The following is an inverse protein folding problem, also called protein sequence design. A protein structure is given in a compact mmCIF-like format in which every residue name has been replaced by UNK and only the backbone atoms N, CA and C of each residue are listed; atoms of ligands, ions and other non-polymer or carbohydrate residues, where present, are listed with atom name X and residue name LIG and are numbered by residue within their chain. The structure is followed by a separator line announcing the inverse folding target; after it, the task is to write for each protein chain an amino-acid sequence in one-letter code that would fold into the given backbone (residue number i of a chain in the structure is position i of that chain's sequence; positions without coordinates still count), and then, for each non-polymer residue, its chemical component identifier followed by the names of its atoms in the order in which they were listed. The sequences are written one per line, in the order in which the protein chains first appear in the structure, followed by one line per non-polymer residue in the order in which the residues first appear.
data_IF_460949348031
#
_entry.id   IF_460949348031
#
_cell.length_a   1.000
_cell.length_b   1.000
_cell.length_c   1.000
_cell.angle_alpha   90.00
_cell.angle_beta   90.00
_cell.angle_gamma   90.00
#
_symmetry.space_group_name_H-M   'P 1'
#
loop_
_entity.id
_entity.type
_entity.pdbx_description
1 polymer ?
#
# COMPACT_ATOMS: atom_id res chain seq x y z
N UNK A 1 -12.45 24.33 17.11
CA UNK A 1 -11.85 25.60 16.98
C UNK A 1 -10.30 24.60 17.16
N UNK A 2 -9.95 24.20 18.33
CA UNK A 2 -8.68 23.61 18.37
C UNK A 2 -7.89 22.41 17.86
N UNK A 3 -8.71 21.53 17.05
CA UNK A 3 -8.48 20.56 16.36
C UNK A 3 -7.69 21.52 14.92
N UNK A 4 -8.87 22.04 14.45
CA UNK A 4 -8.32 23.01 13.05
C UNK A 4 -6.84 23.49 13.47
N UNK A 5 -6.71 24.08 14.70
CA UNK A 5 -5.65 24.81 14.84
C UNK A 5 -3.88 23.78 14.59
N UNK A 6 -4.37 22.71 15.18
CA UNK A 6 -2.81 21.61 15.41
C UNK A 6 -2.75 21.00 13.87
N UNK A 7 -4.33 20.26 13.50
CA UNK A 7 -3.78 20.40 12.03
C UNK A 7 -3.62 20.96 11.03
N UNK A 8 -3.58 22.58 11.18
CA UNK A 8 -3.14 23.54 9.84
C UNK A 8 -1.57 23.62 10.74
N UNK A 9 -1.24 23.40 11.65
CA UNK A 9 0.49 23.69 11.86
C UNK A 9 1.08 22.37 11.23
N UNK A 10 0.63 21.44 11.40
CA UNK A 10 1.00 19.73 10.93
C UNK A 10 0.96 19.95 9.34
N UNK A 11 -0.09 20.86 8.96
CA UNK A 11 0.41 20.72 7.43
C UNK A 11 1.20 21.75 6.65
N UNK A 12 2.06 22.27 7.46
CA UNK A 12 2.77 23.61 7.11
C UNK A 12 4.19 23.17 7.33
N UNK A 13 4.56 22.25 7.87
CA UNK A 13 5.73 21.61 8.27
C UNK A 13 6.42 20.80 6.45
N UNK A 14 5.78 20.51 5.43
CA UNK A 14 5.95 19.82 4.90
C UNK A 14 6.44 20.62 2.72
N UNK A 15 6.74 22.00 3.59
CA UNK A 15 6.99 22.40 2.39
C UNK A 15 8.47 23.16 1.83
N UNK A 16 9.04 22.71 0.47
CA UNK A 16 10.22 23.60 0.20
C UNK A 16 11.27 23.22 0.45
N UNK A 17 12.16 21.80 -0.39
CA UNK A 17 13.79 22.41 -0.87
C UNK A 17 13.53 21.89 -2.39
N UNK A 18 13.47 23.00 -3.58
CA UNK A 18 13.38 23.14 -4.56
C UNK A 18 15.16 22.70 -5.18
N UNK A 19 15.26 22.15 -5.73
CA UNK A 19 16.54 22.14 -6.94
C UNK A 19 16.63 21.81 -8.18
N UNK A 20 16.95 22.84 -8.68
CA UNK A 20 17.20 22.78 -10.03
C UNK A 20 18.13 22.52 -10.54
N UNK A 21 17.73 21.43 -11.56
CA UNK A 21 18.93 20.91 -12.62
C UNK A 21 19.34 21.06 -13.85
N UNK A 22 19.40 22.15 -14.52
CA UNK A 22 20.45 21.72 -15.77
C UNK A 22 20.00 21.00 -16.60
N UNK A 23 19.63 21.42 -17.78
CA UNK A 23 19.16 20.85 -19.49
C UNK A 23 20.58 20.94 -20.19
N UNK A 24 20.93 19.68 -20.20
CA UNK A 24 22.50 19.29 -21.11
C UNK A 24 22.02 18.40 -22.06
N UNK A 25 21.56 18.82 -23.34
CA UNK A 25 21.59 18.13 -24.84
C UNK A 25 23.08 17.71 -25.39
N UNK A 26 22.87 16.39 -25.79
CA UNK A 26 24.05 15.47 -26.88
C UNK A 26 23.50 15.08 -27.86
N UNK A 27 23.62 15.87 -29.04
CA UNK A 27 23.19 15.67 -30.38
C UNK A 27 24.08 14.30 -30.80
N UNK A 28 23.27 13.71 -32.00
CA UNK A 28 23.72 12.49 -32.44
C UNK A 28 24.74 12.10 -32.88
N UNK A 29 24.84 10.57 -33.36
CA UNK A 29 25.43 10.62 -34.87
C UNK A 29 24.82 8.89 -35.27
N UNK A 30 24.36 8.94 -36.53
CA UNK A 30 23.70 7.93 -37.17
C UNK A 30 25.22 7.07 -38.12
N UNK A 31 25.13 6.11 -37.67
CA UNK A 31 26.27 5.41 -39.00
C UNK A 31 25.32 4.01 -38.67
N UNK A 32 24.76 3.69 -40.36
CA UNK A 32 24.26 2.70 -40.67
C UNK A 32 24.82 1.47 -41.53
N UNK A 33 24.96 0.74 -41.23
CA UNK A 33 25.42 -0.43 -41.83
C UNK A 33 24.02 -1.77 -41.69
N UNK A 34 23.77 -2.04 -42.55
CA UNK A 34 22.73 -3.23 -42.66
C UNK A 34 23.15 -4.36 -43.42
N UNK A 35 23.00 -5.10 -42.72
CA UNK A 35 23.18 -6.69 -43.42
C UNK A 35 22.24 -7.61 -42.76
N UNK A 36 21.57 -8.24 -43.42
CA UNK A 36 20.88 -9.71 -43.39
C UNK A 36 19.47 -10.13 -42.32
N UNK A 37 18.21 -9.63 -42.62
CA UNK A 37 17.52 -10.65 -41.54
C UNK A 37 17.39 -11.85 -42.05
N UNK A 38 17.74 -12.89 -41.18
CA UNK A 38 17.24 -14.33 -41.34
C UNK A 38 16.42 -14.53 -39.71
N UNK A 39 15.39 -15.19 -40.24
CA UNK A 39 14.19 -15.14 -39.08
C UNK A 39 14.68 -16.58 -38.37
N UNK A 40 15.08 -16.00 -37.31
CA UNK A 40 15.12 -17.10 -35.95
C UNK A 40 14.31 -16.65 -35.54
N UNK A 41 13.44 -17.91 -35.19
CA UNK A 41 12.30 -18.29 -34.22
C UNK A 41 13.18 -18.83 -32.97
N UNK A 42 12.51 -18.58 -31.81
CA UNK A 42 13.96 -19.03 -30.67
C UNK A 42 13.03 -19.90 -30.05
N UNK A 43 11.76 -20.62 -30.06
CA UNK A 43 10.94 -20.83 -29.78
C UNK A 43 10.33 -22.70 -29.92
N UNK A 44 11.18 -22.97 -31.18
CA UNK A 44 11.53 -24.16 -31.67
C UNK A 44 12.24 -25.14 -30.91
N UNK A 45 12.13 -26.29 -29.77
CA UNK A 45 12.68 -27.50 -29.49
C UNK A 45 12.96 -27.15 -28.18
N UNK A 46 12.09 -26.36 -27.17
CA UNK A 46 13.05 -27.33 -25.79
C UNK A 46 11.91 -28.02 -25.30
N UNK A 47 11.74 -29.55 -26.07
CA UNK A 47 11.48 -30.58 -25.21
C UNK A 47 11.64 -30.43 -23.25
N UNK A 48 10.74 -29.82 -22.85
CA UNK A 48 10.51 -30.18 -21.64
C UNK A 48 10.91 -31.62 -20.44
N UNK A 49 12.15 -31.94 -20.48
CA UNK A 49 12.58 -33.57 -19.85
C UNK A 49 12.51 -32.77 -18.63
N UNK A 50 11.60 -33.83 -18.03
CA UNK A 50 11.26 -33.55 -16.15
C UNK A 50 11.89 -33.09 -15.85
N UNK A 51 11.72 -32.12 -14.50
CA UNK A 51 12.23 -31.47 -13.61
C UNK A 51 12.87 -32.54 -12.67
N UNK A 52 14.50 -31.95 -12.37
CA UNK A 52 15.37 -32.94 -11.41
C UNK A 52 14.58 -32.69 -10.35
N UNK A 53 14.53 -33.84 -9.81
CA UNK A 53 13.70 -34.58 -8.28
C UNK A 53 14.98 -33.73 -7.33
N UNK A 54 14.93 -32.65 -6.61
CA UNK A 54 15.50 -31.92 -5.69
C UNK A 54 14.93 -32.70 -4.31
N UNK A 55 15.82 -32.81 -3.81
CA UNK A 55 15.85 -33.10 -2.31
C UNK A 55 14.87 -32.59 -1.50
N UNK A 56 13.70 -32.94 -0.70
CA UNK A 56 12.31 -32.74 -0.41
C UNK A 56 12.77 -31.39 0.46
N UNK A 57 13.58 -30.62 0.72
CA UNK A 57 13.89 -29.73 1.85
C UNK A 57 13.73 -28.24 0.56
N UNK A 58 14.25 -28.40 -0.22
CA UNK A 58 14.24 -26.90 -1.14
C UNK A 58 12.67 -26.69 -1.28
N UNK A 59 11.99 -27.39 -1.79
CA UNK A 59 10.63 -27.50 -2.71
C UNK A 59 9.53 -26.74 -1.59
N UNK A 60 9.80 -27.52 -0.19
CA UNK A 60 9.19 -26.72 0.90
C UNK A 60 9.47 -25.34 1.47
N UNK A 61 10.64 -25.32 1.64
CA UNK A 61 11.22 -23.25 1.78
C UNK A 61 10.61 -22.28 0.66
N UNK A 62 10.56 -23.08 -0.44
CA UNK A 62 10.02 -22.18 -1.63
C UNK A 62 8.61 -21.76 -1.59
N UNK A 63 7.89 -22.97 -1.33
CA UNK A 63 6.60 -22.94 -1.08
C UNK A 63 5.74 -22.50 0.41
N UNK A 64 6.99 -21.98 1.82
CA UNK A 64 7.15 -21.44 2.61
C UNK A 64 7.00 -19.90 2.31
N UNK A 65 7.91 -19.19 1.86
CA UNK A 65 8.10 -18.16 1.40
C UNK A 65 6.75 -17.50 0.81
N UNK A 66 6.37 -18.36 -0.75
CA UNK A 66 5.20 -17.85 -1.20
C UNK A 66 4.05 -18.44 -0.53
N UNK A 67 3.82 -18.75 0.21
CA UNK A 67 2.65 -19.14 1.26
C UNK A 67 2.65 -18.10 2.03
N UNK A 68 3.73 -17.45 2.40
CA UNK A 68 3.81 -16.08 3.36
C UNK A 68 3.47 -14.76 2.63
N UNK A 69 4.06 -14.74 1.16
CA UNK A 69 3.75 -13.67 0.40
C UNK A 69 1.68 -13.54 0.20
N UNK A 70 1.73 -14.50 -0.26
CA UNK A 70 -0.07 -14.88 -0.70
C UNK A 70 -0.74 -14.32 0.74
N UNK A 71 -0.56 -14.84 1.89
CA UNK A 71 -1.26 -14.41 2.77
C UNK A 71 -1.13 -13.17 3.27
N UNK A 72 -0.35 -12.52 3.10
CA UNK A 72 0.24 -11.44 3.04
C UNK A 72 -0.92 -10.42 2.19
N UNK A 73 -0.71 -10.77 0.57
CA UNK A 73 -1.47 -10.02 -0.21
C UNK A 73 -2.68 -10.24 -0.12
N UNK A 74 -3.28 -11.02 1.22
CA UNK A 74 -4.66 -11.30 0.93
C UNK A 74 -4.95 -10.40 2.26
N UNK A 75 -3.93 -10.56 3.47
CA UNK A 75 -4.28 -9.62 4.27
C UNK A 75 -4.44 -7.94 3.92
N UNK A 76 -3.55 -7.71 3.01
CA UNK A 76 -3.09 -6.29 2.70
C UNK A 76 -4.87 -5.99 1.41
N UNK A 77 -5.30 -6.68 0.83
CA UNK A 77 -6.56 -7.03 0.06
C UNK A 77 -7.84 -6.80 1.05
N UNK A 78 -7.79 -7.65 2.25
CA UNK A 78 -8.85 -7.42 2.97
C UNK A 78 -9.13 -5.57 3.48
N UNK A 79 -7.94 -5.52 3.53
CA UNK A 79 -7.69 -3.80 4.52
C UNK A 79 -8.23 -2.94 3.70
N UNK A 80 -8.15 -3.31 2.36
CA UNK A 80 -8.19 -2.40 1.04
C UNK A 80 -9.80 -2.17 1.07
N UNK A 81 -10.42 -3.48 1.08
CA UNK A 81 -12.00 -3.92 1.36
C UNK A 81 -12.98 -2.83 2.13
N UNK A 82 -12.42 -3.14 3.54
CA UNK A 82 -12.94 -2.51 4.61
C UNK A 82 -12.68 -1.23 4.61
N UNK A 83 -11.75 -0.31 3.38
CA UNK A 83 -11.49 1.03 3.43
C UNK A 83 -12.23 1.75 2.68
N UNK A 84 -12.54 1.13 1.35
CA UNK A 84 -13.48 0.91 0.58
C UNK A 84 -14.75 0.71 0.86
N UNK A 85 -15.19 0.33 1.76
CA UNK A 85 -16.33 0.15 2.87
C UNK A 85 -17.05 1.79 3.66
N UNK A 86 -15.37 2.05 4.22
CA UNK A 86 -15.12 3.06 5.50
C UNK A 86 -15.69 4.42 4.81
N UNK A 87 -14.80 4.25 3.23
CA UNK A 87 -15.36 5.37 2.25
C UNK A 87 -16.65 5.51 1.80
N UNK A 88 -17.44 4.48 1.40
CA UNK A 88 -18.28 4.89 0.95
C UNK A 88 -19.61 4.81 2.04
N UNK A 89 -19.14 4.82 3.40
CA UNK A 89 -20.11 5.03 4.38
C UNK A 89 -20.45 6.58 5.04
N UNK A 90 -18.50 6.85 4.87
CA UNK A 90 -18.36 8.45 4.64
C UNK A 90 -18.89 9.56 3.76
N UNK A 91 -19.23 8.65 2.56
CA UNK A 91 -20.16 9.71 1.57
C UNK A 91 -21.57 9.63 1.50
N UNK A 92 -21.89 7.98 2.16
CA UNK A 92 -23.46 8.03 2.51
C UNK A 92 -24.05 9.13 3.79
N UNK A 93 -22.77 9.21 4.38
CA UNK A 93 -23.20 10.14 5.84
C UNK A 93 -23.45 11.50 5.24
N UNK A 94 -22.22 12.13 4.48
CA UNK A 94 -22.56 13.17 3.85
C UNK A 94 -23.75 14.19 3.22
N UNK A 95 -24.32 12.34 1.80
CA UNK A 95 -25.80 12.91 1.09
C UNK A 95 -26.30 12.94 2.24
N UNK A 96 -26.71 12.53 3.66
CA UNK A 96 -27.52 11.99 3.98
C UNK A 96 -27.51 13.37 5.36
N UNK A 97 -26.24 13.78 5.78
CA UNK A 97 -26.29 15.36 6.30
C UNK A 97 -27.00 15.79 5.41
N UNK A 98 -26.90 16.33 3.97
CA UNK A 98 -27.11 17.66 3.24
C UNK A 98 -28.82 17.31 3.19
N UNK A 99 -29.16 16.18 3.07
CA UNK A 99 -30.45 15.47 3.05
C UNK A 99 -31.26 16.01 4.02
N UNK A 100 -31.00 16.02 5.32
CA UNK A 100 -31.61 16.73 6.58
C UNK A 100 -31.51 17.87 6.93
N UNK A 101 -30.36 18.57 6.22
CA UNK A 101 -30.11 19.99 5.95
C UNK A 101 -31.50 20.90 5.42
N UNK A 102 -32.09 20.40 3.87
CA UNK A 102 -32.68 20.47 3.15
C UNK A 102 -34.39 20.30 3.73
N UNK A 103 -35.05 19.74 4.98
CA UNK A 103 -36.02 19.22 5.27
C UNK A 103 -36.59 20.53 6.23
N UNK A 104 -37.40 20.80 6.31
CA UNK A 104 -38.02 21.76 7.69
C UNK A 104 -38.10 20.63 8.83
N UNK A 105 -38.38 19.71 8.76
CA UNK A 105 -38.82 18.85 9.82
C UNK A 105 -38.24 17.85 9.31
N UNK A 106 -37.08 17.27 10.29
CA UNK A 106 -35.98 16.03 10.74
C UNK A 106 -36.85 14.96 11.28
N UNK A 107 -37.32 14.01 10.45
CA UNK A 107 -37.85 12.55 10.99
C UNK A 107 -36.63 12.14 12.26
N UNK A 108 -37.44 11.52 13.43
CA UNK A 108 -36.27 10.87 14.31
C UNK A 108 -35.59 9.81 13.61
N UNK A 109 -36.02 8.72 12.71
CA UNK A 109 -35.77 7.59 12.25
C UNK A 109 -34.54 8.20 11.53
N UNK A 110 -34.60 9.31 10.70
CA UNK A 110 -33.24 9.95 9.87
C UNK A 110 -32.12 9.90 10.63
N UNK A 111 -32.29 10.63 11.88
CA UNK A 111 -31.08 10.88 12.90
C UNK A 111 -31.17 9.66 13.34
N UNK A 112 -31.73 8.31 13.74
CA UNK A 112 -31.26 7.26 14.23
C UNK A 112 -30.16 6.76 12.97
N UNK A 113 -30.52 6.77 11.86
CA UNK A 113 -29.95 6.21 10.84
C UNK A 113 -28.32 7.11 11.03
N UNK A 114 -28.45 8.49 10.90
CA UNK A 114 -27.32 9.19 11.13
C UNK A 114 -25.95 8.60 12.12
N UNK A 115 -26.68 8.52 13.31
CA UNK A 115 -25.98 7.92 14.40
C UNK A 115 -25.29 6.47 14.07
N UNK A 116 -26.40 5.82 13.45
CA UNK A 116 -25.95 4.07 13.00
C UNK A 116 -24.70 4.54 11.95
N UNK A 117 -24.52 5.14 11.14
CA UNK A 117 -23.78 5.34 10.22
C UNK A 117 -22.31 6.03 10.58
N UNK A 118 -22.37 6.99 12.05
CA UNK A 118 -21.24 7.75 12.44
C UNK A 118 -20.40 6.53 13.75
N UNK A 119 -21.77 5.39 13.73
CA UNK A 119 -21.28 4.37 14.85
C UNK A 119 -20.27 3.66 14.27
N UNK A 120 -20.78 3.14 12.73
CA UNK A 120 -20.24 2.39 11.81
C UNK A 120 -19.05 2.55 11.50
N UNK A 121 -18.35 3.87 11.11
CA UNK A 121 -17.52 4.66 10.49
C UNK A 121 -16.52 4.21 11.61
N UNK A 122 -16.88 4.62 13.11
CA UNK A 122 -16.19 4.71 14.64
C UNK A 122 -15.42 3.20 14.41
N UNK A 123 -16.53 2.21 14.31
CA UNK A 123 -16.31 0.68 14.44
C UNK A 123 -15.06 -0.06 13.09
N UNK A 124 -15.96 0.57 12.11
CA UNK A 124 -14.58 -0.09 10.83
C UNK A 124 -13.00 0.70 11.37
N UNK A 125 -13.15 2.22 11.78
CA UNK A 125 -11.80 2.55 11.95
C UNK A 125 -11.14 1.83 13.20
N UNK A 126 -11.87 1.53 14.02
CA UNK A 126 -11.38 0.95 15.31
C UNK A 126 -10.94 -0.62 14.90
N UNK A 127 -11.53 -1.47 13.97
CA UNK A 127 -10.81 -2.77 13.30
C UNK A 127 -10.31 -2.67 12.75
N UNK A 128 -9.34 -1.49 11.50
CA UNK A 128 -8.78 -1.18 10.67
C UNK A 128 -7.31 -1.10 11.54
N UNK A 129 -7.16 -0.21 12.66
CA UNK A 129 -6.14 0.17 13.00
C UNK A 129 -4.95 -0.77 13.93
N UNK A 130 -6.01 -1.97 14.60
CA UNK A 130 -4.52 -3.10 15.06
C UNK A 130 -4.38 -3.56 13.64
N UNK A 131 -5.06 -3.89 12.68
CA UNK A 131 -4.57 -4.60 11.86
C UNK A 131 -3.37 -4.90 11.16
N UNK A 132 -3.30 -2.60 10.58
CA UNK A 132 -2.45 -1.88 10.34
C UNK A 132 -0.84 -1.85 10.83
N UNK A 133 -1.19 -1.61 12.71
CA UNK A 133 -0.41 -1.91 13.30
C UNK A 133 0.29 -3.44 13.72
N UNK A 134 -0.39 -4.29 13.30
CA UNK A 134 0.42 -5.81 13.46
C UNK A 134 1.16 -5.89 11.99
N UNK A 135 0.27 -5.15 10.62
CA UNK A 135 1.21 -5.61 9.48
C UNK A 135 2.65 -4.56 9.76
N UNK A 136 2.59 -3.20 10.61
CA UNK A 136 3.90 -2.84 10.87
C UNK A 136 4.92 -3.21 11.08
N UNK A 137 4.21 -3.96 12.36
CA UNK A 137 5.61 -4.52 13.22
C UNK A 137 6.24 -5.90 13.09
N UNK A 138 5.19 -6.32 12.02
CA UNK A 138 5.74 -7.62 11.13
C UNK A 138 6.74 -6.91 10.22
N UNK A 139 6.49 -5.99 9.37
CA UNK A 139 7.59 -5.74 8.58
C UNK A 139 8.74 -5.24 8.96
N UNK A 140 8.51 -4.35 9.98
CA UNK A 140 9.49 -3.67 11.02
C UNK A 140 10.20 -4.76 11.97
N UNK A 141 9.74 -6.25 11.90
CA UNK A 141 10.77 -7.35 12.36
C UNK A 141 11.11 -7.96 11.30
N UNK A 142 10.83 -7.96 10.38
CA UNK A 142 11.81 -8.67 8.97
C UNK A 142 12.84 -7.95 8.47
N UNK A 143 12.51 -6.49 8.66
CA UNK A 143 13.97 -5.77 8.69
C UNK A 143 14.98 -5.72 9.81
N UNK A 144 14.70 -5.62 10.82
CA UNK A 144 15.87 -5.89 11.93
C UNK A 144 16.30 -7.28 11.65
N UNK A 145 15.70 -8.39 11.53
CA UNK A 145 16.63 -9.79 11.14
C UNK A 145 17.46 -9.65 10.39
N UNK A 146 18.80 -10.23 10.79
CA UNK A 146 19.67 -10.82 9.44
C UNK A 146 18.85 -11.26 7.99
N UNK A 147 19.17 -10.94 6.83
CA UNK A 147 18.60 -11.10 5.87
C UNK A 147 18.51 -12.55 5.64
N UNK A 148 17.03 -12.75 6.55
CA UNK A 148 17.24 -14.50 6.30
C UNK A 148 17.03 -15.16 4.91
N UNK A 149 17.47 -16.42 4.65
CA UNK A 149 17.26 -17.12 3.57
C UNK A 149 16.19 -17.37 3.48
N UNK A 150 14.99 -16.98 3.64
CA UNK A 150 13.23 -16.77 3.61
C UNK A 150 12.34 -15.61 2.92
N UNK A 151 13.05 -14.10 2.96
CA UNK A 151 12.77 -13.17 2.10
C UNK A 151 13.73 -12.70 1.57
N UNK A 152 13.34 -11.86 0.63
CA UNK A 152 14.48 -11.02 -0.24
C UNK A 152 14.25 -9.59 -0.13
N UNK A 153 15.33 -8.66 -0.17
CA UNK A 153 14.94 -7.05 0.17
C UNK A 153 13.95 -6.89 -0.58
N UNK A 154 13.92 -7.19 -1.97
CA UNK A 154 12.47 -6.92 -2.64
C UNK A 154 11.42 -7.28 -2.32
N UNK A 155 11.15 -8.46 -1.66
CA UNK A 155 9.88 -8.75 -0.99
C UNK A 155 9.62 -7.78 0.65
N UNK A 156 10.57 -7.66 1.24
CA UNK A 156 10.54 -6.58 1.95
C UNK A 156 9.64 -4.89 1.68
N UNK A 157 10.64 -4.60 0.67
CA UNK A 157 10.50 -3.43 0.08
C UNK A 157 8.68 -3.01 -0.19
N UNK A 158 8.31 -4.48 -1.07
CA UNK A 158 7.18 -4.28 -1.47
C UNK A 158 5.94 -4.47 -0.29
N UNK A 159 6.17 -4.98 0.61
CA UNK A 159 5.17 -4.87 1.69
C UNK A 159 5.07 -3.91 2.57
N UNK A 160 6.13 -2.86 2.66
CA UNK A 160 6.30 -1.78 3.26
C UNK A 160 5.44 -0.67 2.58
N UNK A 161 5.80 -0.64 1.44
CA UNK A 161 4.94 0.19 0.34
C UNK A 161 3.61 0.71 0.64
N UNK A 162 3.05 -1.10 0.20
CA UNK A 162 1.27 -1.42 0.76
C UNK A 162 0.79 -1.17 1.70
N UNK A 163 2.06 -1.55 3.01
CA UNK A 163 1.41 -1.14 4.31
C UNK A 163 1.38 0.63 4.18
N UNK A 164 2.69 1.45 3.65
CA UNK A 164 2.45 2.84 3.83
C UNK A 164 1.23 3.29 2.88
N UNK A 165 0.98 3.11 1.82
CA UNK A 165 -0.47 2.85 1.37
C UNK A 165 -1.71 3.12 2.12
N UNK A 166 -1.48 1.88 2.70
CA UNK A 166 -2.53 1.24 3.69
C UNK A 166 -2.90 2.62 4.74
N UNK A 167 -1.64 2.78 5.34
CA UNK A 167 -1.49 4.30 6.12
C UNK A 167 -2.56 5.79 5.82
N UNK A 168 -1.29 5.79 4.44
CA UNK A 168 -1.93 7.45 3.72
C UNK A 168 -3.22 6.96 3.55
N UNK A 169 -3.65 5.93 3.18
CA UNK A 169 -5.71 5.83 2.25
C UNK A 169 -6.61 6.49 3.89
N UNK A 170 -6.01 5.65 5.29
CA UNK A 170 -6.70 5.78 6.50
C UNK A 170 -6.59 6.95 6.87
N UNK A 171 -5.37 7.67 6.80
CA UNK A 171 -5.24 8.97 6.87
C UNK A 171 -5.83 9.84 6.40
N UNK A 172 -6.19 9.69 4.83
CA UNK A 172 -7.18 10.84 4.13
C UNK A 172 -8.83 10.07 4.14
N UNK A 173 -8.83 8.95 4.10
CA UNK A 173 -10.53 8.95 4.77
C UNK A 173 -11.23 9.41 5.68
N UNK A 174 -9.87 9.31 7.04
CA UNK A 174 -10.46 9.94 8.62
C UNK A 174 -10.47 11.44 8.27
N UNK A 175 -9.44 12.34 7.47
CA UNK A 175 -9.62 13.87 7.43
C UNK A 175 -10.50 14.17 6.53
N UNK A 176 -10.86 13.56 5.66
CA UNK A 176 -12.47 13.64 4.75
C UNK A 176 -13.64 13.17 5.95
N UNK A 177 -13.82 12.35 6.61
CA UNK A 177 -14.75 12.44 7.77
C UNK A 177 -14.68 13.51 8.88
N UNK A 178 -13.94 13.97 9.02
CA UNK A 178 -13.65 14.76 9.82
C UNK A 178 -13.97 16.34 9.16
N UNK A 179 -13.94 16.15 8.07
CA UNK A 179 -13.83 17.79 6.82
C UNK A 179 -15.35 17.53 6.77
N UNK A 180 -16.10 16.46 6.39
CA UNK A 180 -17.79 16.36 6.27
C UNK A 180 -18.25 16.72 7.99
N UNK A 181 -17.69 16.40 8.57
CA UNK A 181 -18.71 17.18 10.10
C UNK A 181 -18.14 18.46 10.18
N UNK A 182 -17.23 19.30 10.11
CA UNK A 182 -16.97 20.40 10.06
C UNK A 182 -17.83 21.21 9.00
N UNK A 183 -17.92 20.62 7.83
CA UNK A 183 -18.87 21.11 7.02
C UNK A 183 -19.97 20.98 7.00
N UNK A 184 -20.66 20.20 7.99
CA UNK A 184 -21.94 20.09 8.51
C UNK A 184 -22.46 21.03 9.75
N UNK A 185 -21.79 20.83 10.52
CA UNK A 185 -21.67 22.16 11.53
C UNK A 185 -21.54 23.57 11.24
N UNK A 186 -20.81 23.81 10.18
CA UNK A 186 -20.53 25.25 9.59
C UNK A 186 -22.39 25.35 8.85
N UNK A 187 -22.43 24.61 7.68
CA UNK A 187 -24.22 24.34 7.79
C UNK A 187 -25.24 24.80 8.37
N UNK A 188 -25.47 23.69 9.41
CA UNK A 188 -26.26 24.15 10.62
C UNK A 188 -26.45 25.58 11.39
N UNK A 189 -25.39 25.62 11.67
CA UNK A 189 -25.60 27.25 12.15
C UNK A 189 -25.88 28.38 10.80
N UNK A 190 -25.60 27.95 9.95
CA UNK A 190 -26.14 29.36 8.92
C UNK A 190 -28.17 29.14 8.46
N UNK A 191 -28.25 27.73 8.91
CA UNK A 191 -29.53 27.32 9.04
C UNK A 191 -29.70 28.10 10.13
N UNK A 192 -29.82 27.54 10.98
CA UNK A 192 -29.85 28.62 12.78
C UNK A 192 -30.02 30.12 12.52
N UNK A 193 -29.12 30.37 12.23
CA UNK A 193 -29.01 31.90 11.28
C UNK A 193 -30.14 32.78 10.63
N UNK A 194 -30.15 31.72 9.87
CA UNK A 194 -31.28 31.96 9.09
C UNK A 194 -32.78 32.33 9.99
N UNK A 195 -32.89 31.00 10.51
CA UNK A 195 -34.73 30.89 11.41
C UNK A 195 -34.29 31.64 12.20
N UNK A 196 -33.18 32.53 12.96
CA UNK A 196 -33.48 33.45 13.91
C UNK A 196 -33.58 34.93 13.56
N UNK A 197 -33.15 35.24 12.25
CA UNK A 197 -33.10 36.26 11.02
C UNK A 197 -34.88 36.27 10.70
N UNK A 198 -35.39 35.40 10.63
CA UNK A 198 -36.78 35.35 10.19
C UNK A 198 -37.19 35.59 11.25
N UNK A 199 -36.81 35.44 12.30
CA UNK A 199 -37.89 35.60 13.76
C UNK A 199 -37.60 36.89 14.73
N UNK A 200 -36.61 37.48 13.16
CA UNK A 200 -36.23 38.78 13.35
C UNK A 200 -35.62 39.43 14.40
N UNK A 201 -34.56 38.49 15.00
CA UNK A 201 -34.15 38.59 15.33
C UNK A 201 -32.01 38.48 15.12
N UNK A 202 -31.69 39.45 15.09
CA UNK A 202 -29.89 40.13 14.16
C UNK A 202 -29.06 39.97 14.74
N UNK A 203 -28.60 38.43 14.44
CA UNK A 203 -27.36 37.93 14.98
C UNK A 203 -26.60 38.06 13.86
N UNK A 204 -25.13 37.64 13.95
CA UNK A 204 -24.03 37.68 13.18
C UNK A 204 -23.79 36.35 13.18
N UNK A 205 -23.53 35.85 12.19
CA UNK A 205 -22.85 34.31 11.76
C UNK A 205 -21.76 33.78 12.93
N UNK A 206 -20.48 34.74 13.43
CA UNK A 206 -20.20 34.51 14.44
C UNK A 206 -20.92 34.67 15.91
N UNK A 207 -21.91 35.30 16.46
CA UNK A 207 -22.10 35.29 17.35
C UNK A 207 -23.06 33.70 17.22
N UNK A 208 -24.24 33.19 16.46
CA UNK A 208 -25.01 32.34 16.38
C UNK A 208 -23.85 31.29 16.64
N UNK A 209 -22.41 30.99 16.05
CA UNK A 209 -21.53 30.09 16.22
C UNK A 209 -21.22 29.49 17.10
N UNK A 210 -21.16 30.81 18.00
CA UNK A 210 -20.57 31.21 19.54
C UNK A 210 -21.34 30.30 20.55
N UNK A 211 -22.62 30.97 20.15
CA UNK A 211 -24.08 30.16 20.66
C UNK A 211 -24.03 29.07 20.89
N UNK A 212 -23.93 28.50 19.39
CA UNK A 212 -24.00 26.84 19.29
C UNK A 212 -22.68 26.05 19.91
N UNK A 213 -21.35 26.83 20.48
CA UNK A 213 -20.47 26.13 20.69
C UNK A 213 -20.63 26.29 22.20
N UNK A 214 -21.75 27.20 22.93
CA UNK A 214 -21.80 26.98 24.32
C UNK A 214 -22.37 25.63 24.29
N UNK A 215 -22.22 25.07 25.94
CA UNK A 215 -23.00 23.71 26.39
C UNK A 215 -24.07 24.34 26.53
N UNK A 216 -24.40 24.88 27.04
CA UNK A 216 -26.06 25.48 27.23
C UNK A 216 -26.81 25.74 26.05
N UNK A 217 -28.17 25.32 25.88
CA UNK A 217 -29.26 25.85 25.27
C UNK A 217 -29.93 27.00 25.79
N UNK A 218 -29.86 27.33 27.56
CA UNK A 218 -30.19 28.31 27.57
C UNK A 218 -29.32 29.93 26.87
N UNK A 219 -28.82 30.02 25.97
CA UNK A 219 -27.88 31.04 25.82
C UNK A 219 -28.98 31.33 24.46
N UNK A 220 -29.44 30.70 23.83
CA UNK A 220 -30.64 30.95 22.86
C UNK A 220 -32.15 31.54 23.28
N UNK A 221 -32.36 30.89 24.86
CA UNK A 221 -33.50 31.41 25.78
C UNK A 221 -33.68 32.95 26.08
N UNK A 222 -32.28 33.42 26.05
CA UNK A 222 -31.87 34.87 27.09
C UNK A 222 -32.20 35.85 25.46
N UNK A 223 -31.73 35.39 24.25
CA UNK A 223 -31.80 36.29 23.53
C UNK A 223 -32.77 36.31 22.23
N UNK A 224 -33.99 35.56 22.16
CA UNK A 224 -34.68 35.09 21.60
C UNK A 224 -36.07 35.39 21.67
N UNK A 225 -37.01 36.66 21.71
CA UNK A 225 -38.37 36.11 22.44
C UNK A 225 -39.50 35.34 22.53
N UNK A 226 -39.66 34.70 23.28
CA UNK A 226 -40.39 33.57 23.10
C UNK A 226 -42.05 33.62 22.70
N UNK A 227 -42.18 35.16 23.15
CA UNK A 227 -43.93 35.44 22.86
C UNK A 227 -44.38 35.38 21.88
N UNK A 228 -43.64 35.80 20.38
CA UNK A 228 -44.02 35.35 19.39
C UNK A 228 -44.49 34.26 18.52
N UNK A 229 -44.98 33.77 17.85
CA UNK A 229 -44.96 32.25 17.15
C UNK A 229 -43.83 32.46 16.46
N UNK A 230 -43.14 33.15 15.82
CA UNK A 230 -42.05 32.92 15.01
C UNK A 230 -40.44 32.76 15.86
N UNK A 231 -40.64 33.36 16.83
CA UNK A 231 -39.68 33.37 17.76
C UNK A 231 -39.73 32.23 18.48
N UNK A 232 -40.89 31.41 19.29
CA UNK A 232 -40.57 30.31 19.17
C UNK A 232 -40.48 29.06 18.61
N UNK A 233 -40.43 28.99 17.30
CA UNK A 233 -40.45 28.05 16.08
C UNK A 233 -39.13 28.67 15.91
N UNK A 234 -38.21 29.67 15.56
CA UNK A 234 -36.87 29.77 16.09
C UNK A 234 -36.01 29.46 17.08
N UNK A 235 -36.30 29.24 18.10
CA UNK A 235 -36.04 28.84 19.54
C UNK A 235 -35.97 26.84 19.73
N UNK A 236 -37.13 26.92 18.95
CA UNK A 236 -37.12 25.13 19.14
C UNK A 236 -36.39 24.71 18.11
N UNK A 237 -36.07 25.16 16.64
CA UNK A 237 -34.83 24.98 15.68
C UNK A 237 -33.00 24.73 16.39
N UNK A 238 -33.57 25.53 17.23
CA UNK A 238 -32.21 26.33 17.39
C UNK A 238 -31.66 25.60 18.51
N UNK A 239 -32.43 25.35 19.12
CA UNK A 239 -32.70 24.20 20.33
C UNK A 239 -31.96 22.83 19.94
N UNK A 240 -32.77 22.47 19.16
CA UNK A 240 -32.91 20.64 18.02
C UNK A 240 -31.18 20.64 17.91
N UNK A 241 -31.22 22.05 16.58
CA UNK A 241 -29.91 21.87 16.09
C UNK A 241 -28.60 21.72 17.20
N UNK A 242 -28.51 22.68 18.22
CA UNK A 242 -27.39 22.65 19.30
C UNK A 242 -27.72 21.72 19.52
N UNK A 243 -28.51 20.79 20.09
CA UNK A 243 -28.33 19.45 20.24
C UNK A 243 -27.50 18.32 19.74
N UNK A 244 -28.07 18.38 17.87
CA UNK A 244 -26.89 17.97 17.14
C UNK A 244 -25.78 18.07 16.69
N UNK A 245 -25.32 19.48 17.28
CA UNK A 245 -23.99 19.72 17.20
C UNK A 245 -23.04 19.18 18.18
N UNK A 246 -23.81 19.09 19.78
CA UNK A 246 -22.92 18.39 21.01
C UNK A 246 -22.71 17.17 20.59
N UNK A 247 -23.64 16.36 20.09
CA UNK A 247 -24.05 14.83 19.41
C UNK A 247 -22.14 14.71 18.49
N UNK A 248 -22.54 15.66 17.12
CA UNK A 248 -21.71 15.86 16.57
C UNK A 248 -19.94 15.94 17.50
N UNK A 249 -19.89 16.85 17.94
CA UNK A 249 -18.75 17.29 18.81
C UNK A 249 -18.13 15.82 19.75
N UNK A 250 -19.04 15.47 20.33
CA UNK A 250 -18.80 13.90 21.07
C UNK A 250 -18.41 12.68 19.96
N UNK A 251 -19.07 12.68 18.89
CA UNK A 251 -18.45 12.04 17.93
C UNK A 251 -17.19 12.16 17.28
N UNK A 252 -16.56 13.41 17.06
CA UNK A 252 -15.48 14.13 16.98
C UNK A 252 -14.63 13.61 17.57
N UNK A 253 -15.26 14.08 18.83
CA UNK A 253 -13.73 14.09 20.36
C UNK A 253 -13.55 12.02 20.53
N UNK A 254 -14.32 11.16 20.07
CA UNK A 254 -13.95 10.23 20.46
C UNK A 254 -13.19 9.38 19.71
N UNK A 255 -13.21 10.20 18.20
CA UNK A 255 -12.69 9.62 17.16
C UNK A 255 -10.74 10.58 17.04
N UNK A 256 -11.10 11.57 18.16
CA UNK A 256 -9.65 12.06 18.32
C UNK A 256 -8.45 11.14 18.57
N UNK A 257 -8.96 10.36 19.71
CA UNK A 257 -8.09 9.26 20.40
C UNK A 257 -7.36 9.09 18.83
N UNK A 258 -8.62 8.38 17.95
CA UNK A 258 -7.77 7.48 16.57
C UNK A 258 -6.82 8.51 15.71
N UNK A 259 -7.29 9.48 15.52
CA UNK A 259 -6.55 10.43 14.85
C UNK A 259 -5.54 10.65 15.03
N UNK A 260 -5.22 10.49 16.32
CA UNK A 260 -3.23 11.32 17.46
C UNK A 260 -2.95 10.01 16.61
N UNK A 261 -3.37 8.40 16.86
CA UNK A 261 -3.04 7.46 16.70
C UNK A 261 -2.20 7.03 15.15
N UNK A 262 -3.41 7.34 14.54
CA UNK A 262 -3.11 7.21 12.95
C UNK A 262 -2.08 8.17 12.45
N UNK A 263 -2.05 9.41 12.67
CA UNK A 263 -1.33 10.47 12.30
C UNK A 263 -0.01 10.18 12.89
N UNK A 264 0.41 9.38 13.93
CA UNK A 264 1.77 9.14 14.82
C UNK A 264 2.20 8.37 13.80
N UNK A 265 1.54 7.11 13.25
CA UNK A 265 1.89 6.08 12.23
C UNK A 265 2.16 6.46 11.04
N UNK A 266 1.52 7.45 10.65
CA UNK A 266 2.06 7.52 9.10
C UNK A 266 3.67 9.00 9.59
N UNK A 267 3.40 9.90 10.51
CA UNK A 267 4.72 10.44 10.71
C UNK A 267 6.07 10.06 11.38
N UNK A 268 5.73 8.80 11.84
CA UNK A 268 7.21 7.59 11.82
C UNK A 268 7.73 7.87 11.03
N UNK A 269 7.05 7.61 10.01
CA UNK A 269 7.84 7.43 8.61
C UNK A 269 8.83 8.69 8.04
N UNK A 270 9.79 9.36 8.20
CA UNK A 270 10.81 10.06 7.59
C UNK A 270 10.50 9.86 5.87
N UNK A 271 11.03 10.78 5.09
CA UNK A 271 10.62 10.66 3.36
C UNK A 271 11.42 9.67 2.92
N UNK A 272 10.79 8.16 2.82
CA UNK A 272 11.05 7.34 1.59
C UNK A 272 9.68 7.45 1.25
N UNK A 273 9.11 8.41 0.35
CA UNK A 273 8.15 8.04 -0.37
C UNK A 273 8.21 9.14 -1.66
N UNK A 274 9.07 8.44 -2.32
CA UNK A 274 9.03 8.11 -4.01
C UNK A 274 9.81 6.82 -4.38
N UNK A 275 9.67 5.65 -4.13
CA UNK A 275 10.88 4.81 -5.20
C UNK A 275 9.64 3.93 -5.54
N UNK A 276 8.26 3.98 -6.05
CA UNK A 276 8.32 2.66 -7.43
C UNK A 276 9.06 2.96 -8.65
N UNK A 277 9.86 3.83 -8.51
CA UNK A 277 10.14 3.90 -9.72
C UNK A 277 11.85 3.10 -9.62
N UNK A 278 12.28 2.86 -8.13
CA UNK A 278 13.28 2.74 -8.00
C UNK A 278 12.99 1.07 -7.43
N UNK A 279 12.16 0.57 -6.98
CA UNK A 279 11.46 -0.76 -7.08
C UNK A 279 11.56 -1.37 -8.53
N UNK A 280 11.35 -0.95 -9.64
CA UNK A 280 11.31 -1.17 -10.73
C UNK A 280 13.26 -1.37 -11.02
N UNK A 281 13.38 -0.73 -10.78
CA UNK A 281 14.89 -0.82 -11.23
C UNK A 281 16.13 -1.78 -10.32
N UNK A 282 15.37 -1.81 -8.96
CA UNK A 282 15.86 -2.45 -8.46
C UNK A 282 15.35 -4.16 -8.73
N UNK A 283 14.16 -4.56 -9.30
CA UNK A 283 13.53 -5.58 -9.83
C UNK A 283 14.63 -6.26 -11.42
N UNK A 284 14.29 -4.92 -11.93
CA UNK A 284 15.53 -5.14 -13.69
C UNK A 284 17.12 -5.61 -12.94
N UNK A 285 17.25 -5.11 -11.98
CA UNK A 285 19.22 -5.35 -11.62
C UNK A 285 18.85 -6.64 -10.82
N UNK A 286 18.28 -7.52 -10.17
CA UNK A 286 17.71 -8.64 -10.18
C UNK A 286 17.88 -9.59 -11.14
N UNK A 287 16.89 -9.06 -12.29
CA UNK A 287 16.46 -10.11 -13.62
C UNK A 287 18.24 -10.12 -14.03
N UNK A 288 18.85 -9.01 -14.23
CA UNK A 288 20.23 -9.06 -14.94
C UNK A 288 21.16 -10.13 -14.35
N UNK A 289 21.29 -9.93 -12.99
CA UNK A 289 22.11 -10.87 -12.28
C UNK A 289 21.64 -12.26 -12.26
N UNK A 290 20.73 -12.46 -12.49
CA UNK A 290 20.09 -13.93 -12.25
C UNK A 290 20.25 -14.58 -13.82
N UNK A 291 20.11 -13.94 -15.06
CA UNK A 291 20.58 -14.11 -16.33
C UNK A 291 21.81 -14.55 -16.39
N UNK A 292 23.27 -13.69 -15.30
CA UNK A 292 24.23 -13.55 -15.44
C UNK A 292 24.50 -15.37 -15.02
N UNK A 293 24.03 -15.17 -13.98
CA UNK A 293 24.46 -16.35 -13.22
C UNK A 293 23.68 -17.86 -13.86
N UNK A 294 22.21 -17.74 -14.45
CA UNK A 294 22.30 -19.15 -15.71
C UNK A 294 23.51 -18.91 -16.85
N UNK A 295 24.17 -17.94 -17.58
CA UNK A 295 24.74 -17.47 -18.59
C UNK A 295 26.14 -18.43 -17.91
N UNK A 296 26.29 -18.60 -16.47
CA UNK A 296 27.55 -19.40 -15.87
C UNK A 296 27.22 -20.91 -15.61
N UNK A 297 26.03 -20.91 -15.22
CA UNK A 297 25.86 -22.22 -14.45
C UNK A 297 25.91 -23.49 -16.21
N UNK A 298 25.40 -22.48 -17.53
CA UNK A 298 25.22 -22.88 -18.43
C UNK A 298 26.81 -23.94 -19.32
N UNK A 299 27.69 -22.20 -19.31
CA UNK A 299 29.14 -22.53 -19.79
C UNK A 299 29.77 -23.47 -18.48
N UNK A 300 29.51 -23.74 -17.16
CA UNK A 300 30.25 -24.43 -16.34
C UNK A 300 29.80 -25.89 -16.86
N UNK A 301 28.44 -26.26 -16.77
CA UNK A 301 27.66 -27.65 -17.45
C UNK A 301 28.46 -27.80 -18.97
N UNK A 302 28.49 -26.93 -19.81
CA UNK A 302 28.88 -27.72 -21.20
C UNK A 302 30.91 -27.40 -20.95
N UNK A 303 31.48 -26.95 -19.63
CA UNK A 303 33.04 -27.12 -19.67
C UNK A 303 33.11 -28.59 -19.18
N UNK A 304 32.14 -29.05 -18.25
CA UNK A 304 32.46 -30.18 -17.82
C UNK A 304 32.05 -31.12 -18.46
N UNK A 305 31.12 -31.26 -19.25
CA UNK A 305 30.69 -32.17 -20.51
C UNK A 305 31.99 -32.66 -20.93
N UNK A 306 32.52 -31.24 -21.92
CA UNK A 306 34.05 -31.82 -22.70
C UNK A 306 34.93 -31.63 -21.89
N UNK A 307 35.15 -31.25 -20.61
CA UNK A 307 36.43 -32.38 -19.77
C UNK A 307 36.11 -33.92 -19.78
N UNK A 308 34.94 -34.31 -19.65
CA UNK A 308 34.73 -35.53 -19.69
C UNK A 308 34.84 -36.21 -21.08
N UNK A 309 34.26 -36.09 -22.29
CA UNK A 309 34.68 -36.72 -23.62
C UNK A 309 36.13 -36.55 -23.47
N UNK A 310 37.36 -35.91 -23.37
CA UNK A 310 38.50 -35.26 -24.09
C UNK A 310 39.06 -36.65 -22.60
N UNK A 311 38.55 -36.81 -21.32
CA UNK A 311 38.81 -37.63 -20.39
C UNK A 311 38.85 -39.18 -21.32
N UNK A 312 37.63 -39.56 -22.07
CA UNK A 312 37.17 -40.86 -22.37
C UNK A 312 37.79 -40.81 -23.47
N UNK A 313 37.92 -40.00 -24.17
CA UNK A 313 39.40 -39.90 -25.53
C UNK A 313 40.36 -40.54 -25.31
N UNK A 314 41.21 -40.31 -24.20
CA UNK A 314 42.18 -40.50 -23.99
C UNK A 314 42.33 -42.05 -23.29
N UNK A 315 41.20 -42.24 -22.21
CA UNK A 315 41.29 -43.65 -21.61
C UNK A 315 41.53 -44.62 -23.17
N UNK A 316 40.36 -44.24 -24.09
CA UNK A 316 40.37 -44.83 -25.22
C UNK A 316 41.58 -45.31 -26.24
N UNK A 317 42.71 -44.16 -26.19
CA UNK A 317 43.98 -43.94 -27.39
C UNK A 317 44.70 -45.04 -26.40
N UNK A 318 44.89 -44.85 -24.91
CA UNK A 318 45.92 -45.78 -24.30
C UNK A 318 45.32 -47.39 -24.58
N UNK A 319 44.17 -47.41 -24.36
CA UNK A 319 43.58 -48.77 -24.34
C UNK A 319 44.10 -49.59 -25.86
N UNK A 320 43.98 -48.60 -26.86
CA UNK A 320 44.67 -48.89 -27.87
C UNK A 320 46.03 -49.37 -28.56
N UNK A 321 46.54 -48.32 -28.03
CA UNK A 321 48.39 -48.77 -27.34
C UNK A 321 48.62 -49.64 -27.16
N UNK A 322 47.71 -50.06 -25.95
CA UNK A 322 48.39 -51.65 -25.20
C UNK A 322 47.73 -52.83 -25.87
N UNK A 323 46.80 -52.51 -26.44
CA UNK A 323 46.43 -53.83 -27.64
C UNK A 323 47.53 -53.60 -28.56
N UNK A 324 47.73 -52.69 -29.12
CA UNK A 324 49.01 -52.63 -30.10
C UNK A 324 49.97 -53.42 -29.92
N UNK A 325 50.44 -52.75 -28.81
CA UNK A 325 51.63 -53.51 -28.75
C UNK A 325 51.46 -55.28 -28.08
N UNK A 326 50.53 -55.42 -27.50
CA UNK A 326 49.94 -57.13 -27.36
C UNK A 326 49.94 -57.42 -28.79
N UNK A 327 49.51 -57.50 -29.64
CA UNK A 327 49.51 -57.91 -31.15
C UNK A 327 51.11 -57.96 -31.42
N UNK A 328 51.77 -56.77 -31.31
CA UNK A 328 53.17 -56.80 -31.83
C UNK A 328 54.14 -57.49 -31.14
N UNK A 329 53.84 -57.99 -29.72
CA UNK A 329 54.78 -58.58 -28.50
C UNK A 329 54.08 -59.87 -29.04
N UNK A 330 52.97 -60.51 -29.35
CA UNK A 330 52.44 -61.92 -29.98
C UNK A 330 52.83 -62.36 -31.16
N UNK A 331 52.98 -61.40 -32.29
CA UNK A 331 54.04 -61.89 -33.30
C UNK A 331 55.28 -62.20 -33.40
N UNK A 332 56.02 -61.36 -32.66
CA UNK A 332 57.36 -61.72 -32.41
C UNK A 332 57.60 -62.30 -31.77
N UNK A 333 56.80 -62.89 -30.39
CA UNK A 333 57.10 -64.11 -29.58
C UNK A 333 56.62 -65.40 -30.62
N UNK A 334 55.55 -65.25 -31.60
CA UNK A 334 55.34 -66.58 -32.30
C UNK A 334 55.74 -66.33 -33.79
N UNK A 335 57.01 -65.40 -34.12
CA UNK A 335 57.72 -65.50 -35.25
C UNK A 335 58.67 -66.46 -34.88
N UNK A 336 59.40 -66.27 -33.50
CA UNK A 336 60.64 -67.10 -33.14
C UNK A 336 60.98 -68.16 -33.20
N UNK A 337 59.65 -68.88 -33.54
CA UNK A 337 59.80 -70.40 -32.86
C UNK A 337 59.43 -71.41 -34.09
N UNK A 338 60.00 -71.00 -35.35
CA UNK A 338 59.92 -71.81 -36.42
C UNK A 338 61.66 -71.30 -37.41
N UNK A 339 62.53 -71.55 -36.62
CA UNK A 339 63.81 -71.30 -37.35
C UNK A 339 64.27 -72.94 -36.66
N UNK A 340 64.17 -74.28 -36.80
CA UNK A 340 65.45 -75.07 -36.78
C UNK A 340 66.13 -74.93 -37.11
#
# INVERSE_FOLDING_TARGET
MVVRDRMSEFRRGGGSAEHQHANGRTNGNHNQVGIGVTHFNPFEDVELGAPPQTNTAKGHLASASVHSTDQFLDEVNQMHLMMDKLEMQIQKLKIKQTAILGQVVVQPVQKDELEELITDIKKRTNELRPHLKKLESEISRDERGLPSEYMTGAEIRIRRDHCNHLKRKLRDLIDGFNDTQVEYKKRVSKRVKRQLDLAGERFTEKEVSQMLDSKSSEVFYRQVNPLSVAGRIALEDATARHQEILELERNIAQLNELFVDIYEMVHAQGTVVDNINTNVEAAVNYTGDAKVRIKQAVIHKQSARRKKIYCLIMVIVVLLILIAVAIVLGVTLSGGSRRE
#
